data_IF_847259516718
#
_entry.id   IF_847259516718
#
_cell.length_a   1.000
_cell.length_b   1.000
_cell.length_c   1.000
_cell.angle_alpha   90.00
_cell.angle_beta   90.00
_cell.angle_gamma   90.00
#
_symmetry.space_group_name_H-M   'P 1'
#
loop_
_entity.id
_entity.type
_entity.pdbx_description
1 polymer ?
#
# COMPACT_ATOMS: atom_id res chain seq x y z
N UNK A 1 3.91 9.89 -3.54
CA UNK A 1 4.22 10.28 -2.04
C UNK A 1 5.28 10.92 -1.80
N UNK A 2 5.14 11.67 -0.69
CA UNK A 2 6.51 12.48 0.05
C UNK A 2 7.28 11.43 -0.32
N UNK A 3 8.74 12.05 -1.19
CA UNK A 3 9.98 11.27 -0.46
C UNK A 3 10.73 10.93 0.87
N UNK A 4 10.40 11.95 1.53
CA UNK A 4 10.87 11.95 3.41
C UNK A 4 10.07 12.62 4.17
N UNK A 5 10.07 12.43 5.12
CA UNK A 5 9.38 12.95 6.56
C UNK A 5 9.64 12.43 7.88
N UNK A 6 9.13 13.29 8.78
CA UNK A 6 9.70 12.65 10.24
C UNK A 6 8.73 11.53 10.47
N UNK A 7 7.10 11.46 9.95
CA UNK A 7 5.80 11.33 10.81
C UNK A 7 5.01 10.88 9.44
N UNK A 8 4.29 9.86 9.78
CA UNK A 8 3.11 9.80 8.83
C UNK A 8 2.24 11.44 8.27
N UNK A 9 1.75 11.79 9.02
CA UNK A 9 1.29 13.14 8.50
C UNK A 9 2.38 13.96 7.67
N UNK A 10 3.27 14.34 7.74
CA UNK A 10 4.32 14.90 6.97
C UNK A 10 4.28 14.17 5.81
N UNK A 11 4.71 12.57 5.50
CA UNK A 11 4.16 11.69 4.43
C UNK A 11 3.26 11.31 3.45
N UNK A 12 2.24 11.53 4.46
CA UNK A 12 0.34 11.57 3.51
C UNK A 12 0.40 12.72 2.76
N UNK A 13 0.23 12.59 1.25
CA UNK A 13 0.20 13.58 0.38
C UNK A 13 -1.30 13.78 0.99
N UNK A 14 -1.95 15.04 0.40
CA UNK A 14 -2.90 15.90 0.51
C UNK A 14 -3.92 14.75 -0.21
N UNK A 15 -5.23 14.28 -0.21
CA UNK A 15 -6.29 13.42 -0.79
C UNK A 15 -5.74 12.38 -0.50
N UNK A 16 -5.29 11.72 -0.08
CA UNK A 16 -5.05 10.38 0.69
C UNK A 16 -5.41 9.92 2.12
N UNK A 17 -5.79 8.69 2.62
CA UNK A 17 -5.92 8.40 3.99
C UNK A 17 -5.25 7.18 3.89
N UNK A 18 -4.42 7.25 4.75
CA UNK A 18 -3.45 5.62 5.79
C UNK A 18 -4.72 5.11 6.18
N UNK A 19 -4.55 3.10 5.13
CA UNK A 19 -5.75 3.10 5.62
C UNK A 19 -4.99 1.45 6.67
N UNK A 20 -3.58 1.39 6.54
CA UNK A 20 -3.01 0.39 7.10
C UNK A 20 -1.79 0.65 7.00
N UNK A 21 -1.04 0.38 8.13
CA UNK A 21 0.29 0.96 8.74
C UNK A 21 0.84 -0.46 9.58
N UNK A 22 2.48 -0.61 9.07
CA UNK A 22 3.38 -1.45 9.89
C UNK A 22 4.71 -1.50 10.20
N UNK A 23 5.15 -1.67 11.60
CA UNK A 23 6.71 -1.41 11.30
C UNK A 23 7.22 -2.45 11.87
N UNK A 24 8.46 -2.25 11.12
CA UNK A 24 9.46 -3.64 11.82
C UNK A 24 10.80 -3.04 11.27
N UNK A 25 11.93 -3.69 10.99
CA UNK A 25 13.19 -3.80 10.85
C UNK A 25 12.96 -4.84 8.97
N UNK A 26 13.06 -4.10 8.29
CA UNK A 26 13.20 -4.40 6.67
C UNK A 26 14.48 -4.23 5.75
N UNK A 27 15.41 -3.13 6.54
CA UNK A 27 17.28 -4.01 5.66
C UNK A 27 18.16 -4.02 6.81
N UNK A 28 17.43 -4.63 8.00
CA UNK A 28 18.76 -5.11 8.70
C UNK A 28 19.62 -4.53 9.38
N UNK A 29 19.15 -2.58 9.55
CA UNK A 29 19.86 -2.06 10.25
C UNK A 29 19.61 -1.81 11.73
N UNK A 30 18.46 -2.81 12.29
CA UNK A 30 17.75 -2.71 13.82
C UNK A 30 17.43 -1.43 13.78
N UNK A 31 17.21 -0.60 12.72
CA UNK A 31 15.79 0.29 12.96
C UNK A 31 14.72 0.34 12.35
N UNK A 32 13.67 0.37 13.23
CA UNK A 32 11.91 0.52 12.88
C UNK A 32 12.00 1.28 11.58
N UNK A 33 11.77 0.39 10.68
CA UNK A 33 10.95 0.99 9.23
C UNK A 33 9.68 1.04 9.81
N UNK A 34 8.69 1.52 8.17
CA UNK A 34 7.36 1.39 8.15
C UNK A 34 7.09 1.39 7.20
N UNK A 35 5.96 0.51 7.11
CA UNK A 35 5.17 0.39 5.52
C UNK A 35 3.89 1.08 5.45
N UNK A 36 2.98 1.84 4.56
CA UNK A 36 1.99 2.34 4.77
C UNK A 36 1.03 1.73 3.61
N UNK A 37 -0.22 1.27 3.99
CA UNK A 37 -1.27 1.25 2.80
C UNK A 37 -2.17 2.95 2.44
N UNK A 38 -2.49 3.16 1.57
CA UNK A 38 -2.69 4.78 1.38
C UNK A 38 -3.57 4.56 0.28
N UNK A 39 -5.19 5.18 0.97
CA UNK A 39 -6.66 5.35 -0.13
C UNK A 39 -6.57 6.43 -0.95
N UNK A 40 -6.64 6.74 -1.95
CA UNK A 40 -7.54 7.94 -2.09
C UNK A 40 -8.56 8.16 -2.24
N UNK A 41 -8.57 9.28 -1.64
CA UNK A 41 -10.02 9.56 -0.94
C UNK A 41 -11.52 9.97 -2.04
N UNK A 42 -11.17 9.77 -3.30
CA UNK A 42 -11.86 9.75 -4.53
C UNK A 42 -11.39 8.95 -5.43
N UNK A 43 -12.62 8.02 -6.07
CA UNK A 43 -12.30 7.51 -7.00
C UNK A 43 -12.31 7.91 -8.30
N UNK A 44 -11.01 7.55 -9.06
CA UNK A 44 -11.15 8.24 -10.38
C UNK A 44 -10.96 7.22 -11.09
N UNK A 45 -10.80 6.87 -12.55
CA UNK A 45 -10.96 6.16 -13.54
C UNK A 45 -9.36 5.86 -13.93
N UNK A 46 -9.37 4.07 -13.64
CA UNK A 46 -8.19 3.68 -13.77
C UNK A 46 -8.35 2.27 -14.80
N UNK A 47 -6.95 2.44 -15.56
CA UNK A 47 -7.17 1.53 -16.52
C UNK A 47 -6.20 0.44 -16.05
N UNK A 48 -6.45 -0.93 -15.35
CA UNK A 48 -5.48 -2.13 -15.17
C UNK A 48 -5.92 -3.23 -15.78
N UNK A 49 -4.59 -4.15 -16.23
CA UNK A 49 -4.77 -5.55 -16.50
C UNK A 49 -4.86 -6.45 -15.49
N UNK A 50 -5.80 -7.27 -15.30
CA UNK A 50 -6.33 -8.12 -14.39
C UNK A 50 -5.66 -9.66 -14.88
N UNK A 51 -4.54 -9.94 -14.79
CA UNK A 51 -4.58 -11.57 -14.79
C UNK A 51 -3.08 -11.40 -15.88
N UNK A 52 -3.07 -11.85 -16.80
CA UNK A 52 -1.96 -12.08 -17.61
C UNK A 52 -1.71 -10.59 -18.58
N UNK A 53 -0.92 -9.97 -19.05
CA UNK A 53 -0.76 -9.02 -19.85
C UNK A 53 -1.36 -8.77 -20.85
N UNK A 54 -2.47 -9.62 -21.32
CA UNK A 54 -3.13 -9.86 -22.71
C UNK A 54 -4.57 -9.72 -22.97
N UNK A 55 -4.80 -9.56 -21.56
CA UNK A 55 -6.50 -10.01 -20.81
C UNK A 55 -6.76 -8.66 -20.61
N UNK A 56 -8.43 -8.13 -21.33
CA UNK A 56 -8.50 -6.46 -21.51
C UNK A 56 -8.24 -5.26 -20.36
N UNK A 57 -7.93 -4.04 -20.94
CA UNK A 57 -7.68 -3.39 -20.02
C UNK A 57 -9.37 -2.86 -19.49
N UNK A 58 -9.82 -3.27 -18.12
CA UNK A 58 -10.88 -2.47 -17.79
C UNK A 58 -10.60 -1.51 -17.40
N UNK A 59 -11.37 -0.85 -17.49
CA UNK A 59 -11.71 0.55 -17.04
C UNK A 59 -12.50 0.84 -15.68
N UNK A 60 -11.99 1.30 -14.61
CA UNK A 60 -12.44 0.89 -13.36
C UNK A 60 -12.84 2.68 -12.74
N UNK A 61 -14.04 2.26 -12.06
CA UNK A 61 -13.90 3.94 -11.28
C UNK A 61 -13.94 3.73 -9.83
N UNK A 62 -13.32 3.64 -9.21
CA UNK A 62 -12.66 3.10 -7.85
C UNK A 62 -11.31 3.88 -7.21
N UNK A 63 -11.21 3.64 -6.02
CA UNK A 63 -9.87 4.29 -5.31
C UNK A 63 -9.14 3.68 -5.26
N UNK A 64 -7.90 4.10 -5.46
CA UNK A 64 -6.50 4.10 -5.84
C UNK A 64 -6.36 3.82 -4.75
N UNK A 65 -5.37 2.61 -4.28
CA UNK A 65 -4.54 2.24 -3.18
C UNK A 65 -2.95 2.16 -3.56
N UNK A 66 -2.36 2.49 -3.14
CA UNK A 66 -0.66 2.53 -2.99
C UNK A 66 -0.19 1.95 -1.39
N UNK A 67 0.64 0.81 -1.53
CA UNK A 67 1.61 0.59 -0.98
C UNK A 67 3.13 1.62 -0.56
N UNK A 68 3.17 2.34 0.42
CA UNK A 68 4.60 3.07 0.42
C UNK A 68 5.17 2.21 1.38
N UNK A 69 6.44 1.95 1.33
CA UNK A 69 7.87 1.63 2.30
C UNK A 69 8.97 2.61 2.21
N UNK A 70 9.05 2.92 3.95
CA UNK A 70 10.17 4.46 4.01
C UNK A 70 10.88 3.37 5.49
N UNK A 71 12.12 3.42 4.77
CA UNK A 71 13.47 3.45 5.66
C UNK A 71 13.71 4.29 6.60
N UNK A 72 13.79 3.95 7.75
CA UNK A 72 14.02 5.10 8.87
C UNK A 72 15.49 5.32 9.20
N UNK A 73 16.07 6.18 9.56
CA UNK A 73 17.36 6.54 9.62
C UNK A 73 17.92 7.03 11.02
N UNK A 74 19.10 6.72 11.59
CA UNK A 74 19.21 6.97 12.58
C UNK A 74 19.19 8.31 13.41
N UNK A 75 19.03 9.24 12.81
CA UNK A 75 18.09 10.53 13.16
C UNK A 75 16.79 10.66 13.08
N UNK A 76 15.98 9.88 13.18
CA UNK A 76 14.70 9.65 13.16
C UNK A 76 14.22 9.45 11.70
N UNK A 77 14.92 10.32 10.75
CA UNK A 77 13.86 10.68 9.33
C UNK A 77 13.69 9.31 8.43
N UNK A 78 12.31 9.59 7.70
CA UNK A 78 12.07 8.75 6.61
C UNK A 78 12.77 8.71 5.57
N UNK A 79 13.02 7.83 4.86
CA UNK A 79 13.05 8.12 3.37
C UNK A 79 12.13 6.64 2.49
N UNK A 80 11.30 7.22 1.28
CA UNK A 80 10.78 6.44 0.59
C UNK A 80 11.91 5.49 0.05
N UNK A 81 11.62 4.44 0.64
CA UNK A 81 12.60 3.33 -0.26
C UNK A 81 11.46 2.16 -1.43
N UNK A 82 10.03 2.23 -1.12
CA UNK A 82 9.24 1.56 -2.31
C UNK A 82 8.12 2.33 -2.18
N UNK A 83 7.84 2.33 -3.78
CA UNK A 83 6.03 2.74 -3.84
C UNK A 83 5.57 2.03 -4.82
N UNK A 84 4.53 1.40 -4.43
CA UNK A 84 3.80 0.50 -5.40
C UNK A 84 2.47 0.49 -5.90
N UNK A 85 1.95 0.59 -6.67
CA UNK A 85 0.40 1.54 -7.05
C UNK A 85 -0.66 0.51 -7.76
N UNK A 86 0.04 -0.76 -7.58
CA UNK A 86 -0.80 -1.41 -8.08
C UNK A 86 -1.11 -3.26 -7.74
N UNK A 87 -0.12 -2.93 -6.30
CA UNK A 87 -0.16 -4.61 -5.59
C UNK A 87 -1.09 -4.47 -4.64
N UNK A 88 -1.85 -3.16 -4.20
CA UNK A 88 -2.73 -3.46 -3.39
C UNK A 88 -4.23 -3.43 -3.89
N UNK A 89 -5.02 -4.54 -3.82
CA UNK A 89 -6.46 -4.72 -3.95
C UNK A 89 -7.27 -3.65 -3.49
N UNK A 90 -8.17 -3.41 -3.98
CA UNK A 90 -9.20 -1.94 -3.94
C UNK A 90 -10.37 -2.78 -3.24
N UNK A 91 -11.20 -2.13 -2.24
CA UNK A 91 -12.34 -2.70 -1.84
C UNK A 91 -13.34 -3.05 -2.40
N UNK A 92 -13.81 -3.00 -3.80
CA UNK A 92 -14.62 -3.78 -4.53
C UNK A 92 -13.65 -4.72 -5.65
N UNK A 93 -12.92 -5.31 -5.20
CA UNK A 93 -11.53 -6.42 -5.73
C UNK A 93 -11.70 -7.21 -4.98
N UNK A 94 -12.25 -7.72 -4.25
CA UNK A 94 -12.39 -8.84 -3.48
C UNK A 94 -13.83 -9.69 -3.42
N UNK A 95 -14.59 -9.38 -4.70
CA UNK A 95 -15.69 -10.22 -5.02
C UNK A 95 -16.86 -10.27 -3.90
N UNK A 96 -17.28 -11.52 -3.69
CA UNK A 96 -19.02 -11.62 -2.86
C UNK A 96 -18.43 -11.34 -1.73
N UNK A 97 -16.90 -11.63 -0.97
CA UNK A 97 -16.45 -11.52 0.29
C UNK A 97 -16.37 -9.75 0.61
N UNK A 98 -16.33 -8.96 -0.74
CA UNK A 98 -16.38 -7.46 -0.29
C UNK A 98 -14.66 -6.73 -0.44
N UNK A 99 -14.30 -6.26 1.48
CA UNK A 99 -13.05 -5.42 1.44
C UNK A 99 -11.58 -6.75 1.21
N UNK A 100 -10.86 -6.77 0.58
CA UNK A 100 -9.99 -8.19 0.22
C UNK A 100 -8.59 -7.95 1.03
N UNK A 101 -8.38 -6.66 1.64
CA UNK A 101 -7.07 -6.41 2.11
C UNK A 101 -7.20 -6.77 3.91
N UNK A 102 -6.79 -7.55 4.58
CA UNK A 102 -6.85 -8.38 5.34
C UNK A 102 -5.90 -7.77 6.74
N UNK A 103 -4.58 -7.91 6.33
CA UNK A 103 -3.67 -7.36 6.64
C UNK A 103 -2.10 -6.99 6.51
N UNK A 104 -1.45 -6.00 7.04
CA UNK A 104 -0.13 -5.36 6.67
C UNK A 104 0.56 -5.97 8.18
N UNK A 105 2.06 -6.58 8.08
CA UNK A 105 2.99 -6.61 8.59
C UNK A 105 4.06 -6.87 8.30
N UNK A 106 5.24 -6.30 9.21
CA UNK A 106 6.37 -6.28 8.84
C UNK A 106 7.13 -7.53 9.89
N UNK A 107 7.34 -8.66 9.80
CA UNK A 107 7.84 -9.35 10.55
C UNK A 107 9.19 -10.45 10.00
N UNK A 108 10.40 -11.13 10.42
CA UNK A 108 11.13 -11.57 10.31
C UNK A 108 11.91 -10.78 9.30
N UNK A 109 12.48 -9.68 9.10
CA UNK A 109 12.75 -8.50 8.39
C UNK A 109 12.06 -8.67 6.79
N UNK A 110 10.72 -8.66 6.50
CA UNK A 110 10.11 -9.03 5.63
C UNK A 110 8.79 -8.44 5.79
N UNK A 111 8.03 -7.98 4.62
CA UNK A 111 6.58 -7.53 4.58
C UNK A 111 6.16 -8.37 4.21
N UNK A 112 4.74 -8.43 5.10
CA UNK A 112 3.89 -9.93 4.48
C UNK A 112 2.78 -9.12 4.59
N UNK A 113 1.78 -9.23 3.38
CA UNK A 113 0.38 -8.90 2.60
C UNK A 113 -0.62 -9.97 2.96
N UNK A 114 -2.09 -9.77 3.41
CA UNK A 114 -2.71 -10.68 3.82
C UNK A 114 -3.86 -10.11 3.19
N UNK A 115 -4.35 -10.83 2.08
CA UNK A 115 -5.39 -10.57 1.30
C UNK A 115 -6.46 -11.97 1.48
N UNK A 116 -7.61 -11.50 1.75
CA UNK A 116 -8.85 -12.28 1.52
C UNK A 116 -9.97 -12.13 0.37
N UNK A 117 -10.48 -13.08 -0.28
CA UNK A 117 -11.12 -12.89 -2.00
C UNK A 117 -11.95 -14.12 -2.52
N UNK A 118 -12.78 -13.82 -2.94
CA UNK A 118 -13.81 -15.13 -3.71
C UNK A 118 -15.55 -14.75 -3.79
N UNK A 119 -15.81 -15.51 -4.27
CA UNK A 119 -17.21 -15.78 -4.25
C UNK A 119 -17.78 -16.65 -6.17
N UNK A 120 -18.48 -17.54 -5.59
CA UNK A 120 -18.99 -18.68 -6.21
C UNK A 120 -19.34 -18.68 -7.53
#
# INVERSE_FOLDING_TARGET
MSKQGVDINALTPNKWTVIDTAYGDLNHDNIQDMALILEHNLAINERRAYGDNETEIIKEFQKPRVLAVYFKDSKGKYTLALQNNNFILRANEGGEMGEPLKSLKIANNSLHLGFEGGGG
#
